data_IF_172949496728
#
_entry.id   IF_172949496728
#
_cell.length_a   1.000
_cell.length_b   1.000
_cell.length_c   1.000
_cell.angle_alpha   90.00
_cell.angle_beta   90.00
_cell.angle_gamma   90.00
#
_symmetry.space_group_name_H-M   'P 1'
#
loop_
_entity.id
_entity.type
_entity.pdbx_description
1 polymer ?
#
# COMPACT_ATOMS: atom_id res chain seq x y z
N UNK A 1 -4.89 -5.07 34.21
CA UNK A 1 -4.24 -5.87 33.47
C UNK A 1 -4.63 -4.73 31.77
N UNK A 2 -3.53 -4.45 31.02
CA UNK A 2 -3.90 -3.70 29.93
C UNK A 2 -4.54 -4.28 29.37
N UNK A 3 -5.83 -3.91 29.01
CA UNK A 3 -6.73 -4.30 27.85
C UNK A 3 -5.61 -4.38 26.30
N UNK A 4 -5.66 -5.22 26.02
CA UNK A 4 -4.54 -5.48 24.81
C UNK A 4 -5.23 -4.06 23.42
N UNK A 5 -4.79 -3.58 22.88
CA UNK A 5 -4.80 -2.70 22.15
C UNK A 5 -5.20 -3.67 20.88
N UNK A 6 -6.78 -2.65 20.61
CA UNK A 6 -7.32 -3.58 19.57
C UNK A 6 -6.55 -2.98 18.07
N UNK A 7 -6.43 -4.59 17.39
CA UNK A 7 -5.77 -4.83 16.19
C UNK A 7 -6.91 -4.13 14.90
N UNK A 8 -5.65 -3.15 14.57
CA UNK A 8 -6.54 -2.71 13.09
C UNK A 8 -6.74 -3.52 11.90
N UNK A 9 -7.45 -4.08 11.63
CA UNK A 9 -7.83 -5.03 10.30
C UNK A 9 -7.81 -4.92 9.42
N UNK A 10 -7.58 -3.49 9.26
CA UNK A 10 -7.32 -3.07 7.62
C UNK A 10 -5.89 -2.93 7.57
N UNK A 11 -4.77 -2.37 8.16
CA UNK A 11 -3.63 -2.66 8.43
C UNK A 11 -3.02 -3.72 7.86
N UNK A 12 -3.91 -4.71 8.86
CA UNK A 12 -3.25 -6.15 8.71
C UNK A 12 -3.62 -7.05 7.67
N UNK A 13 -4.60 -6.57 7.18
CA UNK A 13 -5.12 -7.10 5.87
C UNK A 13 -4.25 -6.25 4.65
N UNK A 14 -3.88 -5.25 4.65
CA UNK A 14 -2.75 -4.98 4.15
C UNK A 14 -1.35 -5.48 3.53
N UNK A 15 -0.69 -5.56 5.10
CA UNK A 15 0.47 -5.86 5.52
C UNK A 15 0.66 -7.22 4.44
N UNK A 16 -0.50 -8.34 4.67
CA UNK A 16 -0.58 -9.61 4.32
C UNK A 16 -1.01 -10.06 2.40
N UNK A 17 -1.44 -8.74 2.09
CA UNK A 17 -1.78 -8.28 0.88
C UNK A 17 -0.48 -7.87 0.36
N UNK A 18 0.03 -7.29 0.17
CA UNK A 18 1.67 -6.18 -0.03
C UNK A 18 2.30 -7.53 -0.98
N UNK A 19 2.73 -8.67 -0.59
CA UNK A 19 3.51 -9.81 -0.97
C UNK A 19 2.63 -10.53 -2.26
N UNK A 20 1.72 -10.38 -2.58
CA UNK A 20 1.08 -10.27 -3.99
C UNK A 20 1.03 -8.62 -4.91
N UNK A 21 1.55 -8.05 -4.35
CA UNK A 21 1.00 -6.73 -5.89
C UNK A 21 3.26 -6.13 -5.50
N UNK A 22 4.18 -7.18 -5.48
CA UNK A 22 5.66 -6.84 -5.45
C UNK A 22 5.79 -6.14 -7.27
N UNK A 23 5.02 -6.50 -7.59
CA UNK A 23 5.67 -5.85 -9.45
C UNK A 23 5.15 -4.37 -9.30
N UNK A 24 4.25 -4.05 -8.78
CA UNK A 24 3.69 -2.59 -8.35
C UNK A 24 3.89 -2.00 -8.08
N UNK A 25 4.81 -2.17 -6.47
CA UNK A 25 5.77 -1.92 -5.47
C UNK A 25 7.00 -1.59 -6.45
N UNK A 26 7.36 -2.44 -7.24
CA UNK A 26 8.83 -2.44 -7.54
C UNK A 26 9.19 -1.21 -8.36
N UNK A 27 7.66 -0.97 -9.35
CA UNK A 27 7.62 0.42 -10.17
C UNK A 27 7.45 1.25 -9.35
N UNK A 28 6.93 1.34 -8.23
CA UNK A 28 6.68 2.79 -7.90
C UNK A 28 8.01 3.11 -6.92
N UNK A 29 8.65 1.89 -6.48
CA UNK A 29 10.38 2.03 -6.12
C UNK A 29 11.12 2.86 -7.14
N UNK A 30 11.35 2.14 -7.98
CA UNK A 30 11.84 2.46 -9.17
C UNK A 30 11.38 4.22 -9.66
N UNK A 31 9.98 4.37 -9.45
CA UNK A 31 9.76 5.81 -9.58
C UNK A 31 10.13 6.73 -8.68
N UNK A 32 10.50 6.52 -7.44
CA UNK A 32 10.82 7.27 -6.13
C UNK A 32 12.15 7.40 -6.63
N UNK A 33 13.30 6.41 -6.88
CA UNK A 33 14.32 7.16 -7.02
C UNK A 33 14.57 7.82 -8.12
N UNK A 34 13.78 7.71 -8.98
CA UNK A 34 13.88 8.69 -10.44
C UNK A 34 13.91 9.94 -10.14
N UNK A 35 12.87 10.11 -9.20
CA UNK A 35 12.70 11.33 -8.46
C UNK A 35 13.29 11.96 -7.90
N UNK A 36 14.12 11.33 -6.55
CA UNK A 36 15.26 11.73 -5.39
C UNK A 36 15.27 12.48 -6.15
N UNK A 37 16.60 12.69 -7.22
CA UNK A 37 17.65 13.21 -8.10
C UNK A 37 16.95 14.36 -8.71
N UNK A 38 15.65 14.68 -8.94
CA UNK A 38 15.03 16.22 -9.16
C UNK A 38 14.85 17.52 -8.32
N UNK A 39 15.28 18.08 -9.01
CA UNK A 39 15.61 19.15 -8.45
C UNK A 39 14.11 20.14 -8.87
N UNK A 40 13.45 19.84 -9.96
CA UNK A 40 12.81 21.10 -10.19
C UNK A 40 11.56 20.84 -9.67
N UNK A 41 11.04 19.97 -8.51
CA UNK A 41 9.86 19.96 -7.69
C UNK A 41 8.96 19.18 -8.36
N UNK A 42 8.53 19.34 -10.17
CA UNK A 42 7.55 18.84 -10.72
C UNK A 42 7.55 17.35 -11.16
N UNK A 43 8.24 16.78 -11.00
CA UNK A 43 8.18 15.39 -11.21
C UNK A 43 7.58 14.38 -9.99
N UNK A 44 6.61 13.19 -10.52
CA UNK A 44 6.07 12.63 -8.89
C UNK A 44 5.82 11.42 -9.52
N UNK A 45 5.23 10.77 -8.40
CA UNK A 45 5.24 9.12 -8.72
C UNK A 45 3.84 8.59 -8.39
N UNK A 46 2.64 9.91 -8.53
CA UNK A 46 1.37 9.51 -8.03
C UNK A 46 0.42 8.38 -8.66
N UNK A 47 1.15 7.93 -10.19
CA UNK A 47 0.49 6.83 -10.43
C UNK A 47 0.76 5.92 -10.39
N UNK A 48 2.27 5.44 -10.55
CA UNK A 48 2.68 4.18 -9.80
C UNK A 48 2.44 4.28 -8.53
N UNK A 49 1.94 4.95 -7.81
CA UNK A 49 1.47 4.93 -6.28
C UNK A 49 -0.42 4.01 -6.36
N UNK A 50 -1.05 5.31 -7.45
CA UNK A 50 -2.15 4.56 -7.43
C UNK A 50 -2.39 3.32 -8.08
N UNK A 51 -1.41 2.56 -8.98
CA UNK A 51 -1.23 1.54 -8.97
C UNK A 51 -1.35 0.14 -8.38
N UNK A 52 0.25 0.88 -7.17
CA UNK A 52 0.42 -0.27 -5.88
C UNK A 52 -0.83 -0.55 -5.07
N UNK A 53 -1.50 0.80 -4.59
CA UNK A 53 -2.72 0.75 -4.00
C UNK A 53 -3.84 0.03 -4.54
N UNK A 54 -4.68 0.21 -5.90
CA UNK A 54 -5.52 -0.23 -6.18
C UNK A 54 -4.85 -1.90 -5.90
N UNK A 55 -4.03 -2.36 -6.57
CA UNK A 55 -3.55 -3.91 -6.25
C UNK A 55 -3.54 -4.65 -4.65
N UNK A 56 -3.42 -3.29 -3.82
CA UNK A 56 -3.88 -4.10 -2.60
C UNK A 56 -5.02 -3.48 -1.92
N UNK A 57 -5.56 -2.84 -2.22
CA UNK A 57 -7.00 -2.38 -1.90
C UNK A 57 -8.00 -3.21 -2.78
N UNK A 58 -7.67 -4.25 -4.03
CA UNK A 58 -8.62 -5.22 -4.78
C UNK A 58 -8.18 -6.69 -3.73
N UNK A 59 -7.02 -6.62 -3.27
CA UNK A 59 -6.55 -7.72 -2.74
C UNK A 59 -7.50 -8.11 -1.15
N UNK A 60 -7.44 -6.68 -0.20
CA UNK A 60 -8.31 -6.35 0.52
C UNK A 60 -9.75 -6.46 1.01
N UNK A 61 -10.51 -5.79 -0.17
CA UNK A 61 -11.79 -5.59 -0.59
C UNK A 61 -12.50 -6.89 0.20
N UNK A 62 -12.55 -8.26 -0.25
CA UNK A 62 -13.33 -9.07 -0.19
C UNK A 62 -13.31 -9.48 1.41
N UNK A 63 -12.27 -9.19 2.06
CA UNK A 63 -11.60 -9.85 3.87
C UNK A 63 -11.83 -8.74 4.98
N UNK A 64 -11.90 -7.73 4.51
CA UNK A 64 -11.75 -6.26 4.79
C UNK A 64 -13.43 -6.18 6.26
N UNK A 65 -14.45 -6.18 5.37
CA UNK A 65 -16.00 -5.89 6.32
C UNK A 65 -15.98 -7.58 6.94
N UNK A 66 -15.61 -8.61 6.37
CA UNK A 66 -15.63 -9.67 7.31
C UNK A 66 -15.23 -9.66 8.91
N UNK A 67 -14.38 -8.81 9.07
CA UNK A 67 -13.43 -8.75 10.15
C UNK A 67 -13.84 -7.73 10.93
N UNK A 68 -14.98 -6.33 10.44
CA UNK A 68 -15.74 -5.40 11.14
C UNK A 68 -17.27 -5.43 11.33
N UNK A 69 -16.98 -5.24 12.88
CA UNK A 69 -18.84 -5.58 13.05
C UNK A 69 -19.69 -4.03 13.24
#
# INVERSE_FOLDING_TARGET
MADAEPVDQKNYLEERCKPQCVKSLYDYERCVKRVENDGSGQKHCTGQYFDYWSCVDKCVAPKLFDKLK
#
